data_IF_855677564150
#
_entry.id   IF_855677564150
#
_cell.length_a   1.000
_cell.length_b   1.000
_cell.length_c   1.000
_cell.angle_alpha   90.00
_cell.angle_beta   90.00
_cell.angle_gamma   90.00
#
_symmetry.space_group_name_H-M   'P 1'
#
loop_
_entity.id
_entity.type
_entity.pdbx_description
1 polymer ?
#
# COMPACT_ATOMS: atom_id res chain seq x y z
N UNK A 1 5.50 21.47 11.12
CA UNK A 1 6.47 20.76 10.95
C UNK A 1 5.10 19.40 10.36
N UNK A 2 5.07 19.54 8.76
CA UNK A 2 4.41 18.75 7.82
C UNK A 2 4.68 17.05 8.67
N UNK A 3 3.96 15.99 8.47
CA UNK A 3 3.73 14.64 8.98
C UNK A 3 4.28 14.11 7.92
N UNK A 4 5.19 13.13 8.11
CA UNK A 4 5.63 12.35 7.47
C UNK A 4 4.39 11.75 5.81
N UNK A 5 3.51 11.22 6.14
CA UNK A 5 1.88 10.76 5.51
C UNK A 5 1.95 12.26 4.85
N UNK A 6 2.09 13.40 5.13
CA UNK A 6 2.02 14.81 3.89
C UNK A 6 2.63 15.13 3.45
N UNK A 7 3.92 14.68 3.78
CA UNK A 7 4.66 14.91 2.63
C UNK A 7 4.84 13.93 1.24
N UNK A 8 5.25 12.75 1.70
CA UNK A 8 4.78 11.68 1.21
C UNK A 8 3.38 12.23 -0.19
N UNK A 9 2.51 12.31 0.18
CA UNK A 9 1.00 12.56 -0.57
C UNK A 9 1.21 13.65 -1.27
N UNK A 10 2.39 14.72 -0.99
CA UNK A 10 2.44 15.79 -1.50
C UNK A 10 3.21 15.30 -2.88
N UNK A 11 4.22 14.65 -2.37
CA UNK A 11 5.23 14.06 -3.42
C UNK A 11 4.36 13.45 -4.34
N UNK A 12 3.85 12.03 -4.25
CA UNK A 12 3.36 11.33 -4.98
C UNK A 12 1.78 12.20 -5.76
N UNK A 13 1.33 12.85 -5.51
CA UNK A 13 0.08 14.03 -5.81
C UNK A 13 1.22 14.66 -7.33
N UNK A 14 1.94 15.28 -6.41
CA UNK A 14 3.26 15.77 -7.80
C UNK A 14 3.65 15.23 -8.87
N UNK A 15 3.42 13.78 -8.66
CA UNK A 15 4.20 12.96 -9.80
C UNK A 15 2.94 12.53 -10.39
N UNK A 16 1.49 12.59 -10.33
CA UNK A 16 0.01 12.28 -10.75
C UNK A 16 -0.12 11.48 -10.51
N UNK A 17 0.18 10.97 -9.31
CA UNK A 17 -1.01 10.02 -8.68
C UNK A 17 -1.94 10.41 -8.07
N UNK A 18 -3.45 9.61 -8.12
CA UNK A 18 -4.55 9.73 -7.05
C UNK A 18 -3.71 9.28 -5.86
N UNK A 19 -4.01 9.95 -4.83
CA UNK A 19 -3.50 9.61 -3.35
C UNK A 19 -4.33 9.26 -2.08
N UNK A 20 -4.53 8.05 -1.58
CA UNK A 20 -5.26 7.74 -0.63
C UNK A 20 -4.87 7.73 0.63
N UNK A 21 -4.84 8.01 1.84
CA UNK A 21 -4.46 8.17 3.19
C UNK A 21 -5.17 6.99 3.99
N UNK A 22 -4.37 5.89 4.39
CA UNK A 22 -5.23 5.40 5.59
C UNK A 22 -4.65 5.50 6.84
N UNK A 23 -5.10 6.19 8.06
CA UNK A 23 -4.40 5.81 9.77
C UNK A 23 -4.83 4.44 10.11
N UNK A 24 -4.08 4.03 10.99
CA UNK A 24 -4.90 3.38 12.09
C UNK A 24 -4.75 1.90 12.13
N UNK A 25 -5.52 1.34 10.81
CA UNK A 25 -6.07 0.30 10.22
C UNK A 25 -5.43 -0.94 11.46
N UNK A 26 -6.35 -1.71 11.71
CA UNK A 26 -6.68 -3.32 11.92
C UNK A 26 -6.28 -4.21 11.02
N UNK A 27 -5.98 -4.99 11.20
CA UNK A 27 -5.10 -6.34 10.42
C UNK A 27 -6.70 -6.51 9.07
N UNK A 28 -7.88 -6.78 9.76
CA UNK A 28 -9.43 -6.45 8.89
C UNK A 28 -9.01 -5.71 7.69
N UNK A 29 -9.47 -4.61 8.42
CA UNK A 29 -9.45 -3.12 7.56
C UNK A 29 -8.15 -2.75 6.91
N UNK A 30 -7.09 -3.15 6.92
CA UNK A 30 -5.89 -2.87 6.09
C UNK A 30 -5.97 -3.92 4.73
N UNK A 31 -6.55 -5.49 5.14
CA UNK A 31 -6.81 -6.42 3.92
C UNK A 31 -7.90 -5.91 3.16
N UNK A 32 -9.20 -5.23 3.77
CA UNK A 32 -10.27 -4.98 2.70
C UNK A 32 -9.65 -3.98 2.02
N UNK A 33 -8.99 -2.86 2.59
CA UNK A 33 -8.31 -1.32 1.26
C UNK A 33 -7.22 -2.60 0.29
N UNK A 34 -6.65 -3.42 0.74
CA UNK A 34 -5.61 -3.78 -0.57
C UNK A 34 -6.93 -4.74 -1.36
N UNK A 35 -8.00 -5.63 -0.92
CA UNK A 35 -9.00 -6.18 -1.44
C UNK A 35 -9.41 -5.58 -2.79
N UNK A 36 -10.06 -3.84 -1.58
CA UNK A 36 -10.77 -2.87 -2.74
C UNK A 36 -9.84 -2.45 -3.97
N UNK A 37 -8.31 -1.82 -3.48
CA UNK A 37 -7.58 -1.49 -4.87
C UNK A 37 -6.98 -3.06 -5.50
N UNK A 38 -6.66 -4.14 -5.10
CA UNK A 38 -7.21 -5.19 -5.74
C UNK A 38 -8.03 -5.15 -7.09
N UNK A 39 -9.37 -4.95 -6.60
CA UNK A 39 -10.77 -5.30 -7.48
C UNK A 39 -10.81 -3.96 -8.54
N UNK A 40 -9.83 -2.70 -8.39
CA UNK A 40 -9.94 -1.75 -8.70
C UNK A 40 -10.27 -2.06 -10.47
N UNK A 41 -10.65 -1.38 -11.49
CA UNK A 41 -9.90 -1.15 -12.44
C UNK A 41 -8.74 -0.02 -12.99
N UNK A 42 -7.69 -0.74 -12.98
CA UNK A 42 -6.40 -0.42 -13.26
C UNK A 42 -6.13 0.77 -14.53
N UNK A 43 -7.27 -0.10 -15.56
CA UNK A 43 -6.89 0.27 -16.78
C UNK A 43 -6.05 1.68 -17.44
N UNK A 44 -6.53 2.68 -16.69
CA UNK A 44 -6.66 4.06 -16.96
C UNK A 44 -5.17 4.33 -16.20
N UNK A 45 -4.82 3.85 -15.38
CA UNK A 45 -3.58 4.16 -15.00
C UNK A 45 -2.55 3.73 -15.11
N UNK A 46 -1.21 4.34 -15.28
CA UNK A 46 0.07 3.43 -15.24
C UNK A 46 1.11 3.02 -14.30
N UNK A 47 0.94 3.54 -12.91
CA UNK A 47 1.38 2.43 -11.61
C UNK A 47 0.63 2.51 -10.57
N UNK A 48 1.07 1.35 -9.77
CA UNK A 48 0.43 1.58 -8.85
C UNK A 48 1.26 1.72 -7.52
N UNK A 49 1.58 2.31 -6.09
CA UNK A 49 2.30 2.38 -4.92
C UNK A 49 1.53 2.57 -3.61
N UNK A 50 1.96 1.90 -3.07
CA UNK A 50 1.37 1.80 -1.48
C UNK A 50 2.96 1.70 -0.75
N UNK A 51 2.45 2.93 -0.22
CA UNK A 51 3.63 3.41 0.88
C UNK A 51 3.12 3.12 2.47
N UNK A 52 3.85 2.69 3.14
CA UNK A 52 3.46 1.96 4.57
C UNK A 52 4.57 2.47 5.32
N UNK A 53 4.04 3.03 6.87
CA UNK A 53 4.34 3.80 7.84
C UNK A 53 3.98 2.83 9.14
N UNK A 54 4.73 2.32 9.20
CA UNK A 54 4.35 1.46 10.89
C UNK A 54 5.63 1.00 11.71
N UNK A 55 5.26 0.74 13.00
CA UNK A 55 6.06 -0.35 13.85
C UNK A 55 6.46 -1.61 12.90
N UNK A 56 7.11 -2.26 12.93
CA UNK A 56 7.68 -3.26 12.10
C UNK A 56 8.28 -4.03 13.20
N UNK A 57 8.65 -5.32 13.14
CA UNK A 57 9.44 -6.87 13.48
C UNK A 57 9.09 -7.86 12.78
N UNK A 58 10.60 -8.37 12.38
CA UNK A 58 10.63 -9.87 11.68
C UNK A 58 9.64 -9.97 10.77
N UNK A 59 9.81 -8.96 9.66
CA UNK A 59 9.30 -9.18 8.03
C UNK A 59 7.97 -8.95 8.59
N UNK A 60 7.31 -8.47 9.84
CA UNK A 60 5.84 -8.24 9.60
C UNK A 60 5.90 -6.36 10.22
N UNK A 61 4.58 -5.91 9.52
CA UNK A 61 4.30 -4.45 9.87
C UNK A 61 3.05 -4.48 11.74
N UNK A 62 3.38 -3.78 12.05
CA UNK A 62 2.67 -4.06 13.44
C UNK A 62 1.36 -3.17 13.06
N UNK A 63 -0.23 -3.54 12.77
CA UNK A 63 -1.17 -2.74 12.87
C UNK A 63 -1.87 -2.77 14.29
N UNK A 64 -3.35 -2.46 14.16
CA UNK A 64 -3.82 -1.71 15.53
C UNK A 64 -4.25 -2.63 16.38
N UNK A 65 -4.58 -4.01 15.94
CA UNK A 65 -4.40 -5.00 16.50
C UNK A 65 -3.83 -6.17 16.27
N UNK A 66 -2.57 -6.06 15.51
CA UNK A 66 -1.97 -7.68 15.37
C UNK A 66 -0.94 -7.02 14.65
N UNK A 67 -0.20 -8.23 13.73
CA UNK A 67 1.21 -8.44 13.20
C UNK A 67 0.16 -8.61 11.79
N UNK A 68 1.11 -8.08 10.23
CA UNK A 68 0.95 -8.74 9.57
C UNK A 68 2.46 -8.32 8.45
N UNK A 69 2.22 -10.20 7.86
CA UNK A 69 3.72 -10.13 6.95
C UNK A 69 3.55 -8.92 5.69
N UNK A 70 4.80 -8.76 5.13
CA UNK A 70 4.73 -7.67 4.38
C UNK A 70 4.66 -8.36 3.16
N UNK A 71 5.64 -9.79 3.01
CA UNK A 71 5.39 -10.45 1.82
C UNK A 71 3.74 -10.96 1.04
N UNK A 72 2.95 -10.78 2.06
CA UNK A 72 1.64 -11.50 2.25
C UNK A 72 0.71 -9.91 1.20
N UNK A 73 1.14 -8.81 1.26
CA UNK A 73 0.65 -8.02 0.23
C UNK A 73 0.76 -7.44 -0.82
N UNK A 74 1.99 -8.19 -1.44
CA UNK A 74 2.53 -8.24 -2.44
C UNK A 74 1.55 -8.97 -3.65
N UNK A 75 1.39 -9.70 -3.17
CA UNK A 75 0.33 -11.09 -3.61
C UNK A 75 -0.89 -10.97 -3.80
N UNK A 76 -1.33 -9.51 -3.27
CA UNK A 76 -2.74 -9.19 -3.81
C UNK A 76 -2.84 -8.25 -4.83
N UNK A 77 -1.52 -7.72 -5.70
CA UNK A 77 -1.59 -7.32 -6.70
C UNK A 77 -0.55 -7.91 -7.47
N UNK A 78 -0.21 -9.31 -7.68
CA UNK A 78 0.47 -10.46 -8.56
C UNK A 78 -0.61 -10.61 -9.76
N UNK A 79 0.41 -10.48 -10.97
CA UNK A 79 -0.44 -10.53 -12.51
C UNK A 79 -1.63 -11.64 -12.19
N UNK A 80 -1.83 -12.53 -11.68
CA UNK A 80 -3.19 -13.44 -11.59
C UNK A 80 -4.08 -12.89 -10.70
N UNK A 81 -4.05 -11.91 -9.81
CA UNK A 81 -4.74 -11.60 -8.77
C UNK A 81 -5.44 -10.22 -9.20
N UNK A 82 -3.94 -9.46 -10.20
CA UNK A 82 -4.83 -8.02 -10.49
C UNK A 82 -4.36 -7.31 -11.62
N UNK A 83 -5.64 -8.53 -12.81
CA UNK A 83 -4.74 -8.62 -14.03
C UNK A 83 -4.47 -7.11 -14.76
N UNK A 84 -5.48 -6.13 -14.50
CA UNK A 84 -5.35 -4.32 -14.86
C UNK A 84 -3.90 -4.25 -14.43
N UNK A 85 -3.49 -4.56 -13.80
CA UNK A 85 -1.96 -4.09 -13.11
C UNK A 85 -0.96 -4.98 -13.81
N UNK A 86 -1.40 -5.76 -14.99
CA UNK A 86 -0.24 -6.17 -15.70
C UNK A 86 0.69 -5.80 -16.44
N UNK A 87 1.93 -5.73 -16.70
CA UNK A 87 3.06 -4.93 -17.00
C UNK A 87 2.89 -3.72 -16.60
N UNK A 88 2.42 -3.09 -15.61
CA UNK A 88 2.48 -2.22 -14.94
C UNK A 88 3.25 -1.86 -13.83
N UNK A 89 4.43 -1.31 -13.59
CA UNK A 89 4.90 -1.09 -12.02
C UNK A 89 3.93 -1.01 -10.81
N UNK A 90 4.55 -1.60 -10.32
CA UNK A 90 3.84 -1.66 -8.39
C UNK A 90 5.09 -2.03 -7.71
N UNK A 91 5.07 -0.44 -7.19
CA UNK A 91 5.94 0.02 -6.43
C UNK A 91 5.40 -0.02 -4.19
N UNK A 92 6.11 -0.65 -4.14
CA UNK A 92 6.15 -0.97 -2.10
C UNK A 92 7.20 -0.16 -1.59
N UNK A 93 6.63 0.78 -0.98
CA UNK A 93 7.45 1.13 -0.18
C UNK A 93 7.04 1.25 1.39
N UNK A 94 8.22 0.20 2.50
CA UNK A 94 7.83 0.17 3.33
C UNK A 94 8.81 0.53 4.55
N UNK A 95 8.11 2.12 5.03
CA UNK A 95 9.14 2.22 6.36
C UNK A 95 8.81 1.26 7.60
N UNK A 96 9.47 0.23 8.33
CA UNK A 96 9.13 0.01 9.28
C UNK A 96 10.57 -0.67 10.37
N UNK A 97 10.44 -0.69 11.42
CA UNK A 97 11.75 -1.34 12.23
C UNK A 97 11.76 -2.86 11.53
N UNK A 98 13.39 -3.87 11.45
CA UNK A 98 12.72 -4.80 11.36
C UNK A 98 14.17 -5.61 12.48
#
# INVERSE_FOLDING_TARGET
THSNAEYIRETFESLRFEVHIHYDLTNSEFEKELLKYQMMDHSSYGAFACCISSHGRYGNIITKDGLMPILKMTDFFSESACPTLKEKPKMFFVQCCQ
#
